data_IF_807899611747
#
_entry.id   IF_807899611747
#
_cell.length_a   1.000
_cell.length_b   1.000
_cell.length_c   1.000
_cell.angle_alpha   90.00
_cell.angle_beta   90.00
_cell.angle_gamma   90.00
#
_symmetry.space_group_name_H-M   'P 1'
#
loop_
_entity.id
_entity.type
_entity.pdbx_description
1 polymer ?
#
# COMPACT_ATOMS: atom_id res chain seq x y z
N UNK A 1 21.23 -11.97 31.08
CA UNK A 1 20.43 -10.79 30.81
C UNK A 1 19.28 -11.09 29.53
N UNK A 2 18.61 -11.36 29.80
CA UNK A 2 17.28 -10.83 30.36
C UNK A 2 16.91 -10.47 28.95
N UNK A 3 15.93 -11.24 27.88
CA UNK A 3 14.98 -11.58 26.81
C UNK A 3 14.15 -10.15 26.88
N UNK A 4 14.68 -8.68 26.57
CA UNK A 4 13.61 -7.53 26.11
C UNK A 4 13.04 -7.97 25.06
N UNK A 5 11.72 -8.70 25.20
CA UNK A 5 10.32 -8.93 24.46
C UNK A 5 10.95 -7.62 23.50
N UNK A 6 11.20 -8.05 22.45
CA UNK A 6 11.12 -7.58 20.80
C UNK A 6 9.43 -6.65 20.24
N UNK A 7 9.44 -5.38 21.75
CA UNK A 7 8.22 -4.85 21.79
C UNK A 7 8.31 -3.96 20.52
N UNK A 8 7.39 -4.45 19.68
CA UNK A 8 6.85 -3.28 18.32
C UNK A 8 6.96 -2.04 18.64
N UNK A 9 8.03 -1.42 18.18
CA UNK A 9 7.62 0.32 18.21
C UNK A 9 6.37 0.90 18.08
N UNK A 10 5.94 1.49 18.87
CA UNK A 10 4.73 2.27 18.59
C UNK A 10 4.85 3.50 17.41
N UNK A 11 4.09 3.59 16.75
CA UNK A 11 4.34 4.78 15.36
C UNK A 11 4.74 6.21 16.43
N UNK A 12 4.30 6.30 17.22
CA UNK A 12 4.27 7.29 18.34
C UNK A 12 5.85 7.58 18.42
N UNK A 13 6.44 6.26 18.42
CA UNK A 13 7.79 6.21 18.79
C UNK A 13 8.81 6.21 17.69
N UNK A 14 7.99 6.07 16.40
CA UNK A 14 9.02 6.24 15.06
C UNK A 14 9.11 7.75 14.70
N UNK A 15 7.87 8.62 15.14
CA UNK A 15 7.90 9.66 15.23
C UNK A 15 8.62 10.76 16.11
N UNK A 16 9.06 10.31 17.07
CA UNK A 16 9.69 10.71 18.39
C UNK A 16 10.72 11.83 17.71
N UNK A 17 11.51 11.58 16.62
CA UNK A 17 12.58 12.19 16.19
C UNK A 17 12.36 13.58 15.30
N UNK A 18 10.61 13.32 15.02
CA UNK A 18 9.73 14.77 14.50
C UNK A 18 10.44 15.95 15.27
N UNK A 19 11.11 16.92 14.69
CA UNK A 19 11.48 18.59 14.81
C UNK A 19 9.89 19.40 14.54
N UNK A 20 9.41 20.17 15.21
CA UNK A 20 8.87 21.30 14.83
C UNK A 20 7.72 21.75 13.76
N UNK A 21 9.78 21.66 12.66
CA UNK A 21 9.15 22.42 11.36
C UNK A 21 8.93 20.54 10.52
N UNK A 22 9.38 19.60 10.53
CA UNK A 22 8.98 18.19 10.16
C UNK A 22 7.39 17.65 10.59
N UNK A 23 7.05 18.25 11.70
CA UNK A 23 5.35 18.28 12.01
C UNK A 23 4.49 19.10 11.12
N UNK A 24 5.45 20.16 10.54
CA UNK A 24 4.30 21.27 9.78
C UNK A 24 4.45 20.70 8.57
N UNK A 25 6.02 20.16 7.99
CA UNK A 25 5.69 19.36 6.63
C UNK A 25 4.63 18.12 6.29
N UNK A 26 4.24 17.38 8.14
CA UNK A 26 3.37 16.16 8.05
C UNK A 26 2.39 17.03 8.17
N UNK A 27 2.14 17.98 8.95
CA UNK A 27 0.35 18.44 8.26
C UNK A 27 -0.28 19.03 6.92
N UNK A 28 1.02 19.44 6.42
CA UNK A 28 1.10 19.96 5.22
C UNK A 28 0.85 18.60 3.73
N UNK A 29 1.30 17.89 4.64
CA UNK A 29 1.75 16.33 3.74
C UNK A 29 0.16 15.57 3.32
N UNK A 30 -0.62 15.24 4.71
CA UNK A 30 -2.01 15.08 5.44
C UNK A 30 -2.90 15.60 4.33
N UNK A 31 -2.64 17.13 4.57
CA UNK A 31 -3.77 18.04 3.70
C UNK A 31 -3.56 17.51 2.13
N UNK A 32 -2.12 17.05 1.82
CA UNK A 32 -2.29 16.40 0.07
C UNK A 32 -2.34 15.34 0.19
N UNK A 33 -2.79 14.04 1.02
CA UNK A 33 -2.88 12.81 0.62
C UNK A 33 -4.24 12.74 0.64
N UNK A 34 -5.18 14.03 1.33
CA UNK A 34 -6.67 13.95 1.42
C UNK A 34 -6.75 14.58 0.24
N UNK A 35 -6.17 15.52 -0.24
CA UNK A 35 -6.67 16.05 -2.11
C UNK A 35 -6.58 14.98 -2.57
N UNK A 36 -5.52 14.20 -2.61
CA UNK A 36 -5.10 13.28 -3.83
C UNK A 36 -5.82 11.85 -3.64
N UNK A 37 -6.14 11.33 -2.69
CA UNK A 37 -7.61 10.29 -1.93
C UNK A 37 -8.77 10.78 -2.83
N UNK A 38 -9.48 12.55 -2.82
CA UNK A 38 -10.43 12.85 -3.22
C UNK A 38 -10.29 13.06 -4.61
N UNK A 39 -9.09 12.85 -5.63
CA UNK A 39 -9.10 13.16 -6.85
C UNK A 39 -10.33 12.01 -7.74
N UNK A 40 -10.39 10.80 -7.76
CA UNK A 40 -11.49 9.76 -8.24
C UNK A 40 -12.80 9.78 -7.70
N UNK A 41 -12.94 10.52 -6.71
CA UNK A 41 -14.59 10.18 -6.08
C UNK A 41 -14.98 11.73 -7.22
N UNK A 42 -14.41 12.95 -6.78
CA UNK A 42 -14.51 14.35 -7.67
C UNK A 42 -14.32 13.71 -9.34
N UNK A 43 -13.72 13.26 -10.01
CA UNK A 43 -13.30 12.91 -11.47
C UNK A 43 -15.05 12.43 -11.43
N UNK A 44 -15.23 11.40 -11.05
CA UNK A 44 -16.22 10.96 -11.15
C UNK A 44 -17.54 11.50 -11.11
N UNK A 45 -17.50 12.87 -10.07
CA UNK A 45 -18.49 13.78 -9.90
C UNK A 45 -19.32 14.47 -11.01
N UNK A 46 -17.85 15.07 -11.86
CA UNK A 46 -18.12 15.75 -13.00
C UNK A 46 -18.26 15.14 -14.41
N UNK A 47 -17.87 13.71 -14.51
CA UNK A 47 -17.98 12.40 -15.41
C UNK A 47 -19.90 12.05 -15.24
N UNK A 48 -20.13 12.11 -14.06
CA UNK A 48 -21.57 12.41 -14.01
C UNK A 48 -22.42 13.12 -14.78
N UNK A 49 -22.00 14.46 -14.01
CA UNK A 49 -22.67 15.73 -14.50
C UNK A 49 -23.09 15.55 -16.16
N UNK A 50 -21.54 14.98 -16.58
CA UNK A 50 -21.92 15.40 -18.41
C UNK A 50 -22.55 13.75 -19.00
N UNK A 51 -22.35 12.90 -18.28
CA UNK A 51 -22.79 11.58 -18.75
C UNK A 51 -24.52 12.51 -18.66
N UNK A 52 -25.23 12.59 -17.53
CA UNK A 52 -26.96 13.40 -17.52
C UNK A 52 -26.98 14.63 -18.53
N UNK A 53 -26.05 15.10 -18.76
CA UNK A 53 -26.31 15.96 -19.85
C UNK A 53 -26.06 16.07 -21.11
N UNK A 54 -25.47 14.34 -21.19
CA UNK A 54 -25.57 13.69 -22.62
C UNK A 54 -26.55 12.51 -22.72
N UNK A 55 -27.36 12.75 -21.36
CA UNK A 55 -28.97 11.40 -21.17
C UNK A 55 -29.84 12.60 -21.86
N UNK A 56 -29.75 13.65 -21.32
CA UNK A 56 -31.24 14.82 -21.56
C UNK A 56 -31.18 15.36 -22.72
N UNK A 57 -29.70 15.48 -23.42
CA UNK A 57 -29.63 15.78 -24.95
C UNK A 57 -30.32 14.81 -25.83
N UNK A 58 -29.93 13.46 -25.83
CA UNK A 58 -30.74 12.53 -26.22
C UNK A 58 -32.31 11.78 -26.30
N UNK A 59 -32.82 12.33 -24.58
CA UNK A 59 -34.13 12.18 -24.62
C UNK A 59 -35.00 13.20 -25.34
N UNK A 60 -34.51 14.46 -25.43
CA UNK A 60 -35.62 15.39 -26.13
C UNK A 60 -36.05 15.79 -27.79
N UNK A 61 -35.23 14.09 -28.36
CA UNK A 61 -35.60 14.35 -29.95
C UNK A 61 -35.32 15.45 -30.72
N UNK A 62 -34.42 16.74 -30.07
CA UNK A 62 -34.23 17.30 -30.89
C UNK A 62 -32.87 17.43 -31.72
N UNK A 63 -33.09 16.86 -33.52
CA UNK A 63 -32.21 16.52 -33.94
C UNK A 63 -31.43 18.17 -34.68
N UNK A 64 -31.17 19.04 -33.94
CA UNK A 64 -30.23 20.12 -33.92
C UNK A 64 -29.41 20.56 -32.48
N UNK A 65 -27.99 20.54 -32.77
CA UNK A 65 -27.29 20.95 -31.76
C UNK A 65 -27.50 21.11 -30.47
N UNK A 66 -28.20 19.87 -29.85
CA UNK A 66 -27.77 19.85 -27.82
C UNK A 66 -26.38 20.12 -27.60
N UNK A 67 -25.61 19.82 -28.58
CA UNK A 67 -24.70 20.13 -28.13
C UNK A 67 -24.02 21.70 -28.05
N UNK A 68 -23.90 22.56 -27.44
CA UNK A 68 -23.80 23.77 -27.18
C UNK A 68 -21.87 23.63 -27.01
N UNK A 69 -21.12 24.32 -27.32
CA UNK A 69 -19.63 24.69 -27.64
C UNK A 69 -20.01 25.20 -26.18
N UNK A 70 -20.40 25.79 -25.78
CA UNK A 70 -21.00 26.53 -24.23
C UNK A 70 -21.11 25.16 -23.31
N UNK A 71 -21.30 24.47 -23.59
CA UNK A 71 -21.68 23.14 -22.25
C UNK A 71 -20.17 22.42 -22.07
N UNK A 72 -19.69 22.17 -23.27
CA UNK A 72 -18.28 21.22 -23.53
C UNK A 72 -17.48 22.51 -22.90
N UNK A 73 -16.84 23.78 -23.00
CA UNK A 73 -16.47 24.24 -22.60
C UNK A 73 -16.25 24.39 -21.14
N UNK A 74 -17.49 24.66 -20.66
CA UNK A 74 -17.50 24.44 -18.95
C UNK A 74 -17.12 23.57 -18.60
N UNK A 75 -17.53 21.95 -19.42
CA UNK A 75 -16.87 20.58 -18.37
C UNK A 75 -15.20 20.75 -18.80
N UNK A 76 -15.13 20.65 -19.77
CA UNK A 76 -13.70 21.11 -20.12
C UNK A 76 -12.88 21.70 -19.38
N UNK A 77 -13.26 23.05 -18.84
CA UNK A 77 -12.87 23.92 -17.77
C UNK A 77 -12.94 23.42 -16.06
N UNK A 78 -14.14 22.89 -15.80
CA UNK A 78 -14.21 22.10 -13.96
C UNK A 78 -13.37 20.85 -14.19
N UNK A 79 -12.59 19.92 -15.55
CA UNK A 79 -12.55 19.04 -15.13
C UNK A 79 -10.12 19.97 -15.43
N UNK A 80 -10.53 20.88 -15.91
CA UNK A 80 -8.82 22.06 -16.11
C UNK A 80 -8.68 22.32 -14.48
N UNK A 81 -9.81 22.64 -13.76
CA UNK A 81 -9.25 23.33 -12.28
C UNK A 81 -9.70 22.13 -11.34
N UNK A 82 -10.18 21.24 -11.74
CA UNK A 82 -10.39 19.75 -11.07
C UNK A 82 -8.61 19.27 -11.09
N UNK A 83 -8.21 19.21 -12.31
CA UNK A 83 -6.95 18.75 -12.39
C UNK A 83 -5.31 19.01 -11.68
N UNK A 84 -5.36 20.96 -11.68
CA UNK A 84 -4.39 21.32 -11.49
C UNK A 84 -4.43 21.54 -10.11
N UNK A 85 -5.97 21.57 -9.54
CA UNK A 85 -5.72 21.34 -7.84
C UNK A 85 -5.61 19.80 -7.34
N UNK A 86 -6.27 18.62 -8.03
CA UNK A 86 -5.40 17.80 -7.49
C UNK A 86 -3.90 17.58 -7.51
N UNK A 87 -3.18 18.01 -8.68
CA UNK A 87 -2.23 17.68 -9.39
C UNK A 87 -1.29 18.50 -7.90
N UNK A 88 -1.56 20.21 -7.59
CA UNK A 88 -0.97 20.73 -6.59
C UNK A 88 -1.24 20.01 -5.56
N UNK A 89 -2.18 19.73 -4.81
CA UNK A 89 -2.29 18.87 -3.43
C UNK A 89 -1.16 17.09 -3.57
N UNK A 90 -1.48 16.68 -4.52
CA UNK A 90 -0.66 15.44 -5.04
C UNK A 90 1.38 16.14 -4.97
N UNK A 91 1.34 17.42 -5.71
CA UNK A 91 3.00 17.91 -4.97
C UNK A 91 3.16 17.88 -4.51
N UNK A 92 1.64 19.01 -3.61
CA UNK A 92 2.49 19.45 -2.21
C UNK A 92 2.47 17.76 -0.98
N UNK A 93 2.05 16.78 -1.26
CA UNK A 93 1.82 15.66 -0.77
C UNK A 93 3.11 14.98 -0.64
N UNK A 94 4.00 14.78 -1.95
CA UNK A 94 4.99 14.20 -2.36
C UNK A 94 6.30 14.85 -1.81
N UNK A 95 6.04 16.10 -2.22
CA UNK A 95 7.43 16.97 -1.71
C UNK A 95 7.51 16.81 -0.15
N UNK A 96 6.29 17.19 0.67
CA UNK A 96 6.11 17.17 2.14
C UNK A 96 6.62 15.83 2.86
N UNK A 97 6.03 14.86 2.19
CA UNK A 97 6.29 13.38 2.83
C UNK A 97 8.07 12.88 2.58
N UNK A 98 8.32 12.93 1.39
CA UNK A 98 10.08 13.03 0.95
C UNK A 98 10.86 13.83 1.49
N UNK A 99 10.04 14.81 1.83
CA UNK A 99 11.22 15.46 2.45
C UNK A 99 11.25 15.42 4.09
N UNK A 100 10.51 15.08 4.25
CA UNK A 100 10.25 14.46 6.44
C UNK A 100 10.88 13.58 6.18
N UNK A 101 10.90 12.44 5.67
CA UNK A 101 11.47 11.18 5.52
C UNK A 101 13.07 11.21 5.07
N UNK A 102 13.20 12.32 4.48
CA UNK A 102 14.98 11.90 4.07
C UNK A 102 15.43 12.65 5.37
N UNK A 103 14.57 14.08 6.12
CA UNK A 103 15.68 14.54 7.42
C UNK A 103 15.37 13.80 8.31
N UNK A 104 14.34 12.87 8.83
CA UNK A 104 14.04 12.02 9.77
C UNK A 104 15.07 10.20 9.83
N UNK A 105 15.22 10.20 8.15
CA UNK A 105 16.39 9.01 8.00
C UNK A 105 17.59 9.65 8.52
N UNK A 106 17.83 10.61 7.75
CA UNK A 106 18.69 11.29 8.07
C UNK A 106 19.78 11.48 9.51
N UNK A 107 18.86 12.51 10.63
CA UNK A 107 18.76 12.56 11.56
C UNK A 107 19.28 11.21 12.65
N UNK A 108 18.28 9.79 12.31
CA UNK A 108 17.71 8.34 12.71
C UNK A 108 19.60 7.91 12.41
N UNK A 109 20.06 8.33 11.28
CA UNK A 109 21.38 7.90 11.14
C UNK A 109 22.61 8.51 12.00
N UNK A 110 22.35 9.67 12.18
CA UNK A 110 23.30 10.47 12.73
C UNK A 110 23.51 10.32 13.89
N UNK A 111 22.20 10.26 14.84
CA UNK A 111 22.25 9.70 16.19
C UNK A 111 22.31 8.36 17.10
N UNK A 112 22.38 7.33 15.89
CA UNK A 112 22.56 6.20 16.20
C UNK A 112 24.47 6.07 15.73
N UNK A 113 24.68 6.57 14.77
CA UNK A 113 26.45 6.90 14.57
C UNK A 113 26.87 7.17 16.10
N UNK A 114 26.57 8.71 16.43
CA UNK A 114 26.80 9.06 17.89
C UNK A 114 26.94 8.41 18.92
N UNK A 115 25.45 7.41 18.72
CA UNK A 115 25.18 6.68 20.47
C UNK A 115 26.56 5.50 20.26
N UNK A 116 26.61 4.70 18.85
CA UNK A 116 26.99 3.36 19.08
C UNK A 116 29.38 4.50 18.72
N UNK A 117 29.55 5.47 18.54
CA UNK A 117 30.60 5.71 18.89
C UNK A 117 30.88 6.15 20.13
N UNK A 118 29.92 6.23 20.91
CA UNK A 118 30.03 6.63 22.13
C UNK A 118 29.97 5.48 23.53
N UNK A 119 29.88 3.97 22.91
CA UNK A 119 29.69 2.61 23.68
C UNK A 119 31.06 2.30 23.59
N UNK A 120 31.52 1.82 24.74
CA UNK A 120 32.69 1.13 25.45
C UNK A 120 32.85 0.09 24.10
N UNK A 121 33.96 -0.11 24.86
CA UNK A 121 34.78 -1.67 23.80
C UNK A 121 34.50 -2.91 23.93
N UNK A 122 33.62 -3.24 25.15
CA UNK A 122 33.44 -4.38 25.43
C UNK A 122 32.01 -4.75 24.06
N UNK A 123 31.70 -3.53 24.33
CA UNK A 123 30.22 -3.85 23.58
C UNK A 123 30.77 -4.54 22.10
N UNK A 124 31.58 -3.80 21.53
CA UNK A 124 32.25 -4.22 20.66
C UNK A 124 33.03 -5.82 20.51
N UNK A 125 33.57 -5.94 21.71
CA UNK A 125 34.27 -7.34 21.74
C UNK A 125 33.03 -8.63 22.45
N UNK A 126 32.02 -8.02 22.74
CA UNK A 126 31.09 -8.73 23.60
C UNK A 126 30.14 -9.98 22.25
N UNK A 127 30.14 -9.18 21.23
CA UNK A 127 29.12 -9.25 19.92
C UNK A 127 29.88 -10.48 19.14
N UNK A 128 29.29 -11.89 18.63
CA UNK A 128 29.68 -12.90 18.45
C UNK A 128 30.54 -12.94 17.42
N UNK A 129 31.52 -13.56 17.38
CA UNK A 129 32.82 -13.15 16.35
C UNK A 129 32.71 -13.49 14.76
N UNK A 130 31.34 -14.16 14.54
CA UNK A 130 31.09 -14.29 13.21
C UNK A 130 30.67 -12.99 11.73
N UNK A 131 30.46 -11.97 12.49
CA UNK A 131 30.28 -10.55 12.26
C UNK A 131 31.27 -10.26 12.17
N UNK A 132 32.43 -8.95 11.18
CA UNK A 132 32.68 -7.68 12.10
C UNK A 132 31.85 -6.89 13.03
N UNK A 133 31.67 -6.51 13.58
CA UNK A 133 30.82 -5.93 14.96
C UNK A 133 30.17 -4.44 13.94
N UNK A 134 31.13 -4.02 13.89
CA UNK A 134 31.61 -2.27 12.75
C UNK A 134 30.73 -2.93 11.59
N UNK A 135 30.86 -3.97 10.70
CA UNK A 135 29.95 -3.81 9.48
C UNK A 135 29.02 -4.34 9.72
N UNK A 136 28.54 -5.25 10.86
CA UNK A 136 27.04 -5.57 10.73
C UNK A 136 26.21 -4.36 11.88
N UNK A 137 27.05 -3.23 12.33
CA UNK A 137 25.93 -2.54 12.72
C UNK A 137 26.07 -1.37 12.00
N UNK A 138 26.98 -1.25 10.82
CA UNK A 138 26.89 0.05 9.44
C UNK A 138 25.66 -0.46 8.68
N UNK A 139 25.85 -1.94 8.48
CA UNK A 139 24.84 -2.48 7.74
C UNK A 139 23.20 -1.99 7.89
N UNK A 140 23.22 -2.88 9.61
CA UNK A 140 22.07 -2.62 9.77
C UNK A 140 21.03 -1.33 9.98
N UNK A 141 22.13 -0.30 10.19
CA UNK A 141 21.66 1.29 10.50
C UNK A 141 21.28 1.56 9.59
N UNK A 142 21.93 1.39 7.90
CA UNK A 142 21.66 1.63 6.48
C UNK A 142 20.21 1.37 6.24
N UNK A 143 20.27 -0.43 6.35
CA UNK A 143 18.91 -0.84 5.64
C UNK A 143 17.32 -0.45 6.39
N UNK A 144 17.83 -0.06 8.07
CA UNK A 144 17.08 0.03 8.49
C UNK A 144 16.41 1.41 8.32
N UNK A 145 16.94 2.50 8.13
CA UNK A 145 17.12 3.88 8.56
C UNK A 145 16.19 4.01 6.62
N UNK A 146 16.67 3.17 5.70
CA UNK A 146 15.94 3.08 4.12
C UNK A 146 15.03 2.51 4.48
N UNK A 147 14.63 1.41 5.19
CA UNK A 147 13.51 0.60 5.14
C UNK A 147 12.16 1.78 6.00
N UNK A 148 12.41 2.72 7.18
CA UNK A 148 11.70 3.60 7.89
C UNK A 148 11.40 4.77 6.54
N UNK A 149 12.54 5.10 5.96
CA UNK A 149 12.38 6.40 5.02
C UNK A 149 11.68 5.93 3.70
N UNK A 150 11.46 4.53 3.25
CA UNK A 150 10.67 4.25 2.54
C UNK A 150 9.19 3.99 2.93
N UNK A 151 8.83 3.66 4.26
CA UNK A 151 7.65 4.00 5.13
C UNK A 151 7.13 5.25 5.34
N UNK A 152 7.68 6.02 5.47
CA UNK A 152 7.33 7.26 5.48
C UNK A 152 7.03 8.13 4.09
N UNK A 153 7.68 7.74 3.06
CA UNK A 153 8.13 8.62 2.16
C UNK A 153 7.02 8.39 1.09
N UNK A 154 6.36 7.02 1.14
CA UNK A 154 5.48 6.24 0.19
C UNK A 154 4.56 5.33 0.50
N UNK A 155 4.46 4.90 1.91
CA UNK A 155 3.94 3.71 1.86
C UNK A 155 2.69 4.54 3.18
N UNK A 156 2.84 4.95 4.46
CA UNK A 156 2.06 6.37 4.66
C UNK A 156 1.40 7.20 4.31
N UNK A 157 1.71 7.85 2.99
CA UNK A 157 1.09 8.55 2.51
C UNK A 157 0.00 8.23 1.41
N UNK A 158 0.26 6.71 1.00
CA UNK A 158 -0.38 6.26 0.24
C UNK A 158 -1.93 5.22 1.22
N UNK A 159 -1.12 5.13 2.43
CA UNK A 159 -2.57 4.62 3.50
C UNK A 159 -3.73 5.46 3.68
N UNK A 160 -3.10 7.09 3.40
CA UNK A 160 -3.90 7.72 4.24
C UNK A 160 -4.61 8.86 3.06
N UNK A 161 -3.91 7.99 1.66
CA UNK A 161 -4.74 8.67 0.05
C UNK A 161 -5.92 7.42 -0.16
N UNK A 162 -5.65 6.40 0.33
CA UNK A 162 -6.74 5.13 0.48
C UNK A 162 -7.91 5.26 1.18
N UNK A 163 -7.57 5.59 2.39
CA UNK A 163 -8.09 5.95 3.39
C UNK A 163 -9.31 7.52 3.12
N UNK A 164 -8.70 8.28 2.34
CA UNK A 164 -9.68 9.30 2.33
C UNK A 164 -10.57 9.29 0.98
N UNK A 165 -9.41 7.96 0.06
CA UNK A 165 -10.40 7.87 -1.55
C UNK A 165 -11.93 7.00 -0.33
N UNK A 166 -11.35 5.95 0.91
CA UNK A 166 -12.63 4.86 0.82
C UNK A 166 -13.74 5.81 1.23
N UNK A 167 -14.05 6.86 2.26
CA UNK A 167 -14.38 7.73 2.85
C UNK A 167 -15.25 8.61 1.67
N UNK A 168 -14.07 9.47 0.83
CA UNK A 168 -15.02 10.32 0.06
C UNK A 168 -15.84 9.71 -1.04
N UNK A 169 -15.19 8.06 -2.01
CA UNK A 169 -16.22 7.82 -2.54
C UNK A 169 -17.29 6.99 -1.67
N UNK A 170 -17.58 6.72 -0.45
CA UNK A 170 -18.46 6.19 0.40
C UNK A 170 -19.80 7.26 0.46
N UNK A 171 -18.61 8.63 0.94
CA UNK A 171 -19.76 9.53 0.80
C UNK A 171 -20.41 10.44 -0.43
N UNK A 172 -19.94 9.96 -1.73
CA UNK A 172 -20.31 10.39 -2.73
C UNK A 172 -21.47 9.52 -2.94
N UNK A 173 -21.07 8.07 -2.64
CA UNK A 173 -21.92 6.90 -2.93
C UNK A 173 -23.66 7.21 -2.15
N UNK A 174 -23.41 7.66 -1.13
CA UNK A 174 -24.54 7.76 0.02
C UNK A 174 -24.94 8.91 -0.54
N UNK A 175 -25.21 10.02 -1.20
CA UNK A 175 -25.43 11.32 -1.25
C UNK A 175 -26.01 11.25 -3.18
N UNK A 176 -25.95 10.83 -3.71
CA UNK A 176 -26.33 10.33 -4.87
C UNK A 176 -27.34 8.96 -5.41
N UNK A 177 -27.17 7.89 -4.50
CA UNK A 177 -28.11 7.48 -4.69
C UNK A 177 -27.75 6.33 -3.01
N UNK A 178 -28.55 6.47 -2.26
CA UNK A 178 -28.38 5.75 -1.16
C UNK A 178 -29.00 4.67 -1.25
N UNK A 179 -29.87 4.00 -2.53
CA UNK A 179 -30.16 2.41 -2.21
C UNK A 179 -29.32 1.74 -2.92
N UNK A 180 -28.80 2.38 -3.96
CA UNK A 180 -27.10 1.28 -4.66
C UNK A 180 -26.22 1.57 -3.70
N UNK A 181 -25.73 2.33 -2.52
CA UNK A 181 -25.07 2.30 -1.50
C UNK A 181 -25.52 1.02 -0.63
N UNK A 182 -26.83 1.14 -0.01
CA UNK A 182 -27.06 -0.12 0.81
C UNK A 182 -26.54 -1.57 0.31
N UNK A 183 -27.09 -1.57 -1.45
CA UNK A 183 -26.55 -2.83 -1.91
C UNK A 183 -25.15 -3.12 -2.37
N UNK A 184 -24.36 -1.51 -2.46
CA UNK A 184 -23.11 -2.61 -2.75
C UNK A 184 -22.41 -2.51 -1.26
N UNK A 185 -22.57 -2.43 -0.01
CA UNK A 185 -21.78 -2.19 0.88
C UNK A 185 -21.43 -3.20 1.51
N UNK A 186 -22.62 -4.71 1.65
CA UNK A 186 -21.88 -6.00 2.20
C UNK A 186 -20.79 -6.34 0.92
N UNK A 187 -20.97 -5.98 -0.51
CA UNK A 187 -19.67 -6.38 -1.83
C UNK A 187 -18.38 -5.69 -1.07
N UNK A 188 -18.57 -4.79 -0.73
CA UNK A 188 -17.25 -3.96 -0.44
C UNK A 188 -16.77 -4.89 0.80
N UNK A 189 -17.72 -5.73 2.07
CA UNK A 189 -16.88 -6.19 3.11
C UNK A 189 -17.10 -7.90 2.76
N UNK A 190 -17.41 -8.37 1.28
CA UNK A 190 -17.10 -9.47 0.61
C UNK A 190 -15.45 -9.62 0.35
N UNK A 191 -14.85 -8.64 -0.06
CA UNK A 191 -13.49 -8.26 -0.55
C UNK A 191 -12.72 -8.26 0.71
N UNK A 192 -13.20 -7.38 1.81
CA UNK A 192 -12.02 -7.55 2.97
C UNK A 192 -12.00 -8.47 3.46
N UNK A 193 -12.49 -9.46 3.91
CA UNK A 193 -12.50 -10.38 5.05
C UNK A 193 -11.37 -11.89 4.23
N UNK A 194 -11.60 -12.26 2.61
CA UNK A 194 -10.62 -12.72 1.74
C UNK A 194 -9.18 -12.23 1.97
N UNK A 195 -9.10 -10.60 1.48
CA UNK A 195 -7.89 -10.20 1.97
C UNK A 195 -7.20 -10.30 3.21
N UNK A 196 -8.12 -10.11 4.07
CA UNK A 196 -7.22 -10.45 5.22
C UNK A 196 -6.86 -11.74 5.75
N UNK A 197 -7.41 -12.61 5.46
CA UNK A 197 -7.90 -13.98 5.87
C UNK A 197 -6.91 -14.61 4.93
N UNK A 198 -6.36 -14.46 3.57
CA UNK A 198 -5.37 -14.82 3.10
C UNK A 198 -4.35 -13.81 3.00
N UNK A 199 -3.74 -12.74 3.23
CA UNK A 199 -3.21 -11.60 3.62
C UNK A 199 -2.61 -12.25 5.31
N UNK A 200 -2.99 -12.72 6.10
CA UNK A 200 -2.57 -13.58 7.33
C UNK A 200 -1.66 -14.70 7.07
N UNK A 201 -2.80 -15.10 5.94
CA UNK A 201 -1.79 -16.74 5.76
C UNK A 201 -0.62 -16.52 4.88
N UNK A 202 -0.45 -15.49 4.29
CA UNK A 202 0.65 -15.39 3.27
C UNK A 202 2.03 -14.62 4.22
N UNK A 203 1.51 -13.42 4.89
CA UNK A 203 2.57 -13.01 5.89
C UNK A 203 2.93 -14.61 6.92
N UNK A 204 2.29 -15.15 7.08
CA UNK A 204 2.81 -16.29 8.61
C UNK A 204 4.05 -17.15 7.53
N UNK A 205 3.30 -17.54 6.01
CA UNK A 205 4.12 -18.21 5.61
C UNK A 205 5.14 -17.85 4.76
N UNK A 206 5.54 -16.35 4.67
CA UNK A 206 6.77 -15.90 4.14
C UNK A 206 7.61 -15.81 5.65
N UNK A 207 7.14 -15.64 6.32
CA UNK A 207 8.25 -15.73 7.98
C UNK A 207 8.66 -17.07 7.92
N UNK A 208 7.76 -17.91 8.26
CA UNK A 208 8.44 -19.79 8.19
C UNK A 208 9.70 -19.75 7.16
N UNK A 209 9.30 -18.72 5.53
CA UNK A 209 10.45 -19.93 4.50
C UNK A 209 11.09 -19.08 4.84
N UNK A 210 11.49 -17.60 5.67
CA UNK A 210 12.51 -17.00 5.48
C UNK A 210 12.88 -17.56 6.83
N UNK A 211 12.70 -17.63 7.99
CA UNK A 211 13.40 -19.13 8.54
C UNK A 211 13.76 -20.42 8.62
N UNK A 212 13.18 -20.89 7.51
CA UNK A 212 13.81 -22.46 6.70
C UNK A 212 15.03 -21.86 6.24
N UNK A 213 15.22 -20.61 5.35
CA UNK A 213 15.95 -19.93 4.38
C UNK A 213 17.12 -19.38 5.29
N UNK A 214 17.20 -19.13 6.52
CA UNK A 214 18.22 -18.69 7.49
C UNK A 214 19.21 -19.87 7.87
N UNK A 215 18.08 -20.83 7.82
CA UNK A 215 18.80 -22.08 8.88
C UNK A 215 19.75 -22.78 7.98
N UNK A 216 18.86 -22.95 6.30
CA UNK A 216 20.10 -23.26 5.19
C UNK A 216 21.10 -22.30 5.28
N UNK A 217 21.25 -21.06 5.29
CA UNK A 217 22.30 -19.86 5.02
C UNK A 217 23.37 -20.58 6.27
N UNK A 218 22.90 -20.80 7.50
CA UNK A 218 23.67 -21.09 8.55
C UNK A 218 24.56 -22.29 8.05
N UNK A 219 24.07 -23.14 7.29
CA UNK A 219 24.61 -24.35 7.04
C UNK A 219 25.53 -24.10 5.54
N UNK A 220 25.61 -22.89 4.65
CA UNK A 220 26.29 -22.84 4.18
C UNK A 220 27.30 -21.89 4.47
N UNK A 221 27.23 -20.78 5.34
CA UNK A 221 28.22 -20.11 6.19
C UNK A 221 28.83 -20.99 6.83
N UNK A 222 28.32 -22.20 7.23
CA UNK A 222 29.95 -22.80 7.94
C UNK A 222 30.64 -23.47 7.34
N UNK A 223 30.11 -24.30 5.98
CA UNK A 223 30.38 -24.87 4.72
C UNK A 223 31.42 -23.85 4.30
N UNK A 224 31.61 -22.95 3.95
CA UNK A 224 32.36 -22.00 3.40
C UNK A 224 33.07 -21.42 4.33
N UNK A 225 33.07 -21.19 5.27
CA UNK A 225 34.10 -20.73 6.53
C UNK A 225 35.12 -21.75 6.66
N UNK A 226 34.75 -22.93 6.64
CA UNK A 226 35.36 -24.03 7.19
C UNK A 226 35.57 -25.02 5.81
N UNK A 227 36.01 -24.00 4.54
CA UNK A 227 35.93 -25.16 3.50
C UNK A 227 37.21 -26.12 3.21
N UNK A 228 38.34 -26.12 4.35
CA UNK A 228 39.46 -26.65 4.07
C UNK A 228 39.01 -27.96 4.91
N UNK A 229 38.06 -27.34 5.88
CA UNK A 229 37.79 -28.72 6.93
C UNK A 229 36.99 -29.70 6.01
N UNK A 230 36.26 -29.08 5.43
CA UNK A 230 35.25 -30.01 4.48
C UNK A 230 35.87 -30.67 3.78
N UNK A 231 36.94 -29.89 3.03
CA UNK A 231 37.68 -30.72 1.37
C UNK A 231 38.93 -31.70 2.12
N UNK A 232 39.62 -31.59 3.66
CA UNK A 232 40.18 -32.28 3.98
C UNK A 232 39.64 -33.89 4.52
N UNK A 233 38.25 -33.80 4.97
CA UNK A 233 37.40 -34.85 5.26
C UNK A 233 36.09 -35.45 3.98
N UNK A 234 36.50 -35.22 3.06
CA UNK A 234 36.13 -35.25 1.62
C UNK A 234 34.18 -35.39 1.86
N UNK A 235 33.84 -34.36 2.64
CA UNK A 235 32.48 -34.19 3.43
C UNK A 235 31.72 -33.16 2.48
N UNK A 236 31.95 -33.01 1.21
CA UNK A 236 31.55 -32.09 0.02
C UNK A 236 29.76 -32.22 -0.33
N UNK A 237 30.17 -33.97 -0.65
CA UNK A 237 28.80 -34.91 -0.68
C UNK A 237 27.95 -34.22 0.57
N UNK A 238 28.33 -34.30 1.80
CA UNK A 238 27.39 -34.97 2.66
C UNK A 238 26.61 -33.55 2.66
N UNK A 239 27.79 -32.54 3.15
CA UNK A 239 27.19 -31.05 3.21
C UNK A 239 26.35 -30.90 2.28
N UNK A 240 26.45 -30.55 1.03
CA UNK A 240 26.08 -30.22 -0.18
C UNK A 240 24.28 -31.22 -0.14
N UNK A 241 24.26 -32.28 0.11
CA UNK A 241 23.04 -33.17 0.85
C UNK A 241 21.99 -32.28 1.79
N UNK A 242 23.36 -32.09 3.07
CA UNK A 242 22.26 -31.17 4.52
C UNK A 242 22.11 -29.71 4.02
N UNK A 243 22.93 -28.98 2.57
CA UNK A 243 22.13 -27.75 2.52
C UNK A 243 20.87 -28.10 1.71
N UNK A 244 20.54 -28.91 0.96
CA UNK A 244 19.53 -29.77 -0.04
C UNK A 244 18.41 -29.64 1.17
N UNK A 245 18.68 -30.63 2.00
CA UNK A 245 17.19 -30.85 2.71
C UNK A 245 17.18 -29.39 3.42
N UNK A 246 17.55 -28.75 4.06
CA UNK A 246 17.19 -27.39 4.56
C UNK A 246 16.35 -26.73 3.64
N UNK A 247 17.08 -26.41 2.15
CA UNK A 247 16.46 -25.56 1.43
C UNK A 247 15.62 -25.49 0.84
N UNK A 248 15.02 -27.52 0.78
CA UNK A 248 13.46 -28.18 -0.02
C UNK A 248 12.93 -28.10 1.06
N UNK A 249 12.89 -27.28 2.43
CA UNK A 249 11.72 -26.79 2.88
C UNK A 249 11.33 -25.33 2.71
N UNK A 250 12.38 -24.77 2.78
CA UNK A 250 12.05 -23.10 2.31
C UNK A 250 11.41 -23.30 0.56
N UNK A 251 12.09 -23.90 -0.17
CA UNK A 251 11.46 -24.33 -1.78
C UNK A 251 9.94 -24.59 -1.99
N UNK A 252 9.46 -25.62 -0.80
CA UNK A 252 8.45 -26.37 -0.56
C UNK A 252 7.24 -25.27 0.13
N UNK A 253 7.81 -24.48 1.19
CA UNK A 253 7.08 -22.94 1.82
C UNK A 253 6.70 -22.17 0.97
N UNK A 254 7.73 -21.75 -0.06
CA UNK A 254 7.65 -20.56 -0.99
C UNK A 254 6.73 -21.29 -2.58
N UNK A 255 6.70 -22.47 -2.44
CA UNK A 255 5.43 -22.83 -3.36
C UNK A 255 4.13 -22.34 -3.03
N UNK A 256 4.15 -23.14 -1.21
CA UNK A 256 2.62 -22.59 -0.80
C UNK A 256 2.40 -20.95 -0.76
N UNK A 257 3.34 -19.91 -0.51
CA UNK A 257 3.28 -18.76 -0.67
C UNK A 257 3.07 -18.42 -1.68
N UNK A 258 3.32 -18.97 -2.71
CA UNK A 258 3.38 -18.46 -4.26
C UNK A 258 1.58 -19.09 -4.60
N UNK A 259 1.48 -20.18 -3.95
CA UNK A 259 -0.83 -20.64 -4.10
C UNK A 259 -1.32 -19.55 -3.44
N UNK A 260 -0.80 -19.27 -2.38
CA UNK A 260 -1.82 -18.39 -1.77
C UNK A 260 -1.76 -16.79 -2.28
N UNK A 261 -0.73 -16.37 -2.63
CA UNK A 261 -0.20 -14.88 -3.45
C UNK A 261 -1.30 -15.33 -4.82
N UNK A 262 -1.37 -16.44 -5.76
CA UNK A 262 -2.13 -16.49 -6.51
C UNK A 262 -3.76 -16.55 -6.18
N UNK A 263 -3.94 -17.00 -5.14
CA UNK A 263 -5.19 -17.05 -4.88
C UNK A 263 -5.59 -15.72 -4.25
N UNK A 264 -5.15 -15.07 -3.85
CA UNK A 264 -5.29 -13.39 -3.25
C UNK A 264 -5.74 -12.75 -4.70
N UNK A 265 -4.43 -12.90 -5.81
CA UNK A 265 -4.61 -12.59 -6.72
C UNK A 265 -6.15 -12.67 -7.57
N UNK A 266 -6.19 -14.48 -7.77
CA UNK A 266 -7.15 -14.66 -8.50
C UNK A 266 -8.70 -14.12 -8.01
N UNK A 267 -8.80 -14.06 -6.82
CA UNK A 267 -9.45 -13.49 -5.90
C UNK A 267 -10.32 -11.88 -6.42
N UNK A 268 -9.16 -11.40 -7.00
CA UNK A 268 -9.48 -9.91 -7.83
C UNK A 268 -10.40 -10.10 -8.79
N UNK A 269 -10.03 -10.95 -9.09
CA UNK A 269 -11.11 -11.14 -10.25
C UNK A 269 -12.46 -11.31 -10.06
N UNK A 270 -12.91 -11.51 -8.99
CA UNK A 270 -14.79 -11.29 -8.61
C UNK A 270 -15.17 -9.76 -8.39
N UNK A 271 -14.17 -8.67 -8.78
CA UNK A 271 -14.82 -7.37 -9.09
C UNK A 271 -15.48 -7.33 -10.10
N UNK A 272 -15.00 -8.05 -11.23
CA UNK A 272 -16.19 -8.26 -12.65
C UNK A 272 -17.16 -8.57 -12.25
N UNK A 273 -17.29 -9.02 -11.13
CA UNK A 273 -19.25 -10.21 -11.12
C UNK A 273 -19.58 -8.83 -10.28
N UNK A 274 -19.02 -8.42 -9.32
CA UNK A 274 -19.87 -7.35 -8.81
C UNK A 274 -19.66 -5.93 -9.97
N UNK A 275 -18.93 -5.52 -10.28
CA UNK A 275 -19.33 -4.48 -11.30
C UNK A 275 -20.86 -4.62 -12.42
N UNK A 276 -20.42 -6.42 -12.97
CA UNK A 276 -21.80 -6.81 -13.76
C UNK A 276 -22.87 -6.66 -12.97
N UNK A 277 -23.33 -6.99 -11.40
CA UNK A 277 -24.38 -7.16 -10.85
C UNK A 277 -24.60 -5.52 -10.33
N UNK A 278 -23.85 -5.03 -10.18
CA UNK A 278 -24.10 -3.53 -9.89
C UNK A 278 -24.70 -2.40 -11.36
N UNK A 279 -23.88 -2.83 -12.80
CA UNK A 279 -24.78 -2.80 -14.16
C UNK A 279 -25.88 -2.77 -13.52
N UNK A 280 -26.34 -3.87 -13.27
CA UNK A 280 -27.58 -4.60 -13.68
C UNK A 280 -28.42 -3.55 -12.82
N UNK A 281 -28.06 -3.93 -11.18
CA UNK A 281 -29.17 -3.13 -10.49
C UNK A 281 -29.25 -1.40 -10.43
N UNK A 282 -27.75 -0.85 -11.22
CA UNK A 282 -28.13 0.58 -11.71
C UNK A 282 -29.29 0.92 -12.63
N UNK A 283 -29.14 -0.13 -13.88
CA UNK A 283 -30.15 -0.01 -15.17
C UNK A 283 -31.56 -0.45 -14.30
N UNK A 284 -31.79 -0.87 -13.90
CA UNK A 284 -32.88 -1.58 -13.20
C UNK A 284 -33.81 0.21 -12.11
N UNK A 285 -33.15 0.18 -11.71
CA UNK A 285 -32.67 1.74 -10.95
C UNK A 285 -33.05 2.73 -11.59
N UNK A 286 -32.58 2.96 -12.89
CA UNK A 286 -32.90 4.12 -13.80
C UNK A 286 -34.45 3.72 -14.79
N UNK A 287 -34.07 2.60 -15.00
CA UNK A 287 -35.43 2.21 -15.43
C UNK A 287 -37.15 2.17 -14.50
N UNK A 288 -36.97 2.07 -13.43
CA UNK A 288 -38.16 1.89 -12.46
C UNK A 288 -38.15 3.11 -12.19
N UNK A 289 -36.91 4.12 -11.53
CA UNK A 289 -37.60 4.89 -10.91
C UNK A 289 -36.81 6.49 -11.01
N UNK A 290 -36.44 6.01 -12.27
CA UNK A 290 -36.36 7.58 -13.36
C UNK A 290 -35.17 8.04 -12.06
N UNK A 291 -34.04 7.32 -11.67
CA UNK A 291 -32.95 8.14 -11.35
C UNK A 291 -32.12 8.77 -12.56
N UNK A 292 -31.58 9.64 -12.37
CA UNK A 292 -30.66 9.88 -13.13
C UNK A 292 -29.34 9.05 -13.33
N UNK A 293 -28.98 8.70 -14.58
CA UNK A 293 -28.50 7.46 -15.05
C UNK A 293 -26.83 7.70 -14.73
N UNK A 294 -26.50 9.38 -14.53
CA UNK A 294 -24.85 9.67 -14.50
C UNK A 294 -24.65 9.44 -12.76
N UNK A 295 -26.24 9.93 -11.97
CA UNK A 295 -25.99 9.90 -10.94
C UNK A 295 -25.57 8.19 -10.29
N UNK A 296 -26.12 7.42 -10.68
CA UNK A 296 -26.44 6.02 -10.48
C UNK A 296 -25.02 5.18 -11.18
N UNK A 297 -24.60 5.28 -12.36
CA UNK A 297 -23.36 5.54 -12.86
C UNK A 297 -21.97 5.40 -11.83
N UNK A 298 -21.82 7.24 -11.17
CA UNK A 298 -21.20 7.25 -10.47
C UNK A 298 -21.15 7.07 -8.76
N UNK A 299 -22.23 6.21 -8.45
CA UNK A 299 -22.49 5.95 -7.65
C UNK A 299 -21.79 4.47 -7.62
N UNK A 300 -22.29 3.77 -8.61
CA UNK A 300 -22.10 2.19 -8.83
C UNK A 300 -20.31 2.49 -8.93
N UNK A 301 -19.57 2.80 -9.43
CA UNK A 301 -18.13 3.30 -9.81
C UNK A 301 -17.61 3.39 -8.17
N UNK A 302 -18.02 4.42 -7.57
CA UNK A 302 -17.25 4.89 -6.36
C UNK A 302 -17.65 3.67 -5.35
N UNK A 303 -18.65 3.12 -5.11
CA UNK A 303 -18.72 1.43 -3.99
C UNK A 303 -17.61 0.93 -4.75
N UNK A 304 -17.01 0.69 -5.97
CA UNK A 304 -16.60 -0.35 -6.20
C UNK A 304 -14.75 -0.15 -5.85
N UNK A 305 -14.75 0.97 -6.21
CA UNK A 305 -13.53 1.91 -5.87
C UNK A 305 -13.08 2.13 -4.26
N UNK A 306 -14.56 2.30 -3.53
CA UNK A 306 -13.97 1.94 -2.44
C UNK A 306 -13.86 0.81 -1.83
N UNK A 307 -14.37 -0.23 -2.20
CA UNK A 307 -13.86 -1.69 -1.73
C UNK A 307 -12.36 -2.50 -2.54
N UNK A 308 -11.83 -1.47 -3.10
CA UNK A 308 -10.32 -1.74 -4.11
C UNK A 308 -9.57 -1.33 -2.97
#
# INVERSE_FOLDING_TARGET
MGDAAAGKASFLEMVRYADAHDLSLMMLGVLGSFGDGMMQPLLMLVLGDIINSYGAAGSAGSTGSAFSSGAVDKFALRLLYLAVAVGACAFLEGVCWTRTAERQASRMRRLYLEAVLRQEVHFFDAAPSSQSTTFGIITTISDDADTIQDFLSEKLPMVLANVTLFFGAMSVCFVFAWRLALAGLPLTFLFFVPSVVLGKRMVAAAGESRAAYESAGGIADQAVSSIRTVASYNGERHTLERFRTALARSTALGIKQGLIKGAVIGSMGAIYAVWSFMSWLASVLVIRQHAQGGHVFVAAICIVLAGM
#
